data_IF_041303129463
#
_entry.id   IF_041303129463
#
_cell.length_a   1.000
_cell.length_b   1.000
_cell.length_c   1.000
_cell.angle_alpha   90.00
_cell.angle_beta   90.00
_cell.angle_gamma   90.00
#
_symmetry.space_group_name_H-M   'P 1'
#
loop_
_entity.id
_entity.type
_entity.pdbx_description
1 polymer ?
#
# COMPACT_ATOMS: atom_id res chain seq x y z
N UNK A 1 24.13 -11.48 17.73
CA UNK A 1 23.21 -12.32 16.37
C UNK A 1 21.78 -11.47 16.84
N UNK A 2 21.56 -11.66 15.44
CA UNK A 2 20.07 -10.29 15.02
C UNK A 2 18.88 -11.71 15.55
N UNK A 3 18.10 -11.33 15.93
CA UNK A 3 16.92 -12.18 16.12
C UNK A 3 15.90 -12.09 14.99
N UNK A 4 15.88 -13.14 14.60
CA UNK A 4 14.51 -12.73 13.10
C UNK A 4 13.36 -12.26 13.57
N UNK A 5 13.02 -11.44 12.83
CA UNK A 5 11.78 -10.65 12.78
C UNK A 5 10.77 -10.76 11.53
N UNK A 6 9.71 -10.58 12.07
CA UNK A 6 9.13 -11.01 10.34
C UNK A 6 8.67 -10.09 9.88
N UNK A 7 9.17 -9.36 8.73
CA UNK A 7 8.76 -8.35 7.37
C UNK A 7 7.85 -8.52 6.33
N UNK A 8 7.00 -7.54 6.54
CA UNK A 8 5.68 -7.94 5.36
C UNK A 8 6.10 -6.62 4.74
N UNK A 9 5.63 -6.90 3.63
CA UNK A 9 6.02 -5.47 2.64
C UNK A 9 4.53 -5.81 1.65
N UNK A 10 4.28 -4.47 1.41
CA UNK A 10 2.82 -4.47 0.81
C UNK A 10 2.97 -3.13 -0.30
N UNK A 11 2.86 -3.60 -1.72
CA UNK A 11 2.41 -2.30 -2.65
C UNK A 11 1.02 -1.74 -2.42
N UNK A 12 1.52 -0.32 -2.67
CA UNK A 12 0.21 0.37 -3.09
C UNK A 12 -1.13 -0.73 -3.82
N UNK A 13 -2.40 -0.31 -3.73
CA UNK A 13 -3.25 -0.34 -4.53
C UNK A 13 -3.25 0.09 -6.50
N UNK A 14 -4.09 -0.60 -7.04
CA UNK A 14 -4.55 0.32 -8.37
C UNK A 14 -4.68 1.56 -8.68
N UNK A 15 -3.70 2.20 -9.30
CA UNK A 15 -4.35 3.94 -9.94
C UNK A 15 -4.33 3.48 -11.39
N UNK A 16 -5.08 4.93 -11.77
CA UNK A 16 -5.50 4.85 -13.61
C UNK A 16 -3.89 4.72 -14.55
N UNK A 17 -3.03 5.13 -14.19
CA UNK A 17 -1.74 5.31 -14.72
C UNK A 17 -1.50 3.62 -14.87
N UNK A 18 -1.61 2.91 -13.83
CA UNK A 18 -0.93 1.32 -13.80
C UNK A 18 -2.27 0.32 -14.56
N UNK A 19 -3.35 1.26 -14.59
CA UNK A 19 -4.26 0.26 -15.58
C UNK A 19 -4.53 0.87 -17.03
N UNK A 20 -4.13 2.09 -17.21
CA UNK A 20 -3.36 2.30 -18.45
C UNK A 20 -1.95 2.20 -19.05
N UNK A 21 -1.26 1.43 -18.04
CA UNK A 21 0.58 0.93 -18.62
C UNK A 21 0.99 1.80 -18.79
N UNK A 22 0.92 2.82 -18.00
CA UNK A 22 1.78 4.63 -17.64
C UNK A 22 2.66 4.14 -16.78
N UNK A 23 3.95 4.75 -17.31
CA UNK A 23 5.32 4.86 -15.97
C UNK A 23 5.04 5.89 -14.87
N UNK A 24 4.65 5.78 -13.95
CA UNK A 24 4.13 6.37 -13.01
C UNK A 24 5.72 7.32 -12.11
N UNK A 25 6.58 6.53 -12.01
CA UNK A 25 7.87 7.14 -11.26
C UNK A 25 7.35 8.31 -9.77
N UNK A 26 7.85 8.88 -9.77
CA UNK A 26 7.30 10.13 -8.32
C UNK A 26 6.41 10.66 -8.62
N UNK A 27 5.33 10.69 -9.48
CA UNK A 27 4.72 11.41 -9.68
C UNK A 27 3.37 10.96 -8.47
N UNK A 28 3.02 11.66 -7.99
CA UNK A 28 1.53 11.30 -6.95
C UNK A 28 0.38 10.73 -7.61
N UNK A 29 0.19 10.31 -8.47
CA UNK A 29 -1.48 9.35 -8.84
C UNK A 29 -2.06 8.89 -7.28
N UNK A 30 -3.32 9.10 -7.62
CA UNK A 30 -4.30 8.74 -6.37
C UNK A 30 -4.67 7.15 -6.08
N UNK A 31 -4.84 6.66 -5.72
CA UNK A 31 -5.50 5.37 -5.97
C UNK A 31 -6.94 4.98 -6.78
N UNK A 32 -6.89 4.27 -7.47
CA UNK A 32 -8.44 4.33 -8.15
C UNK A 32 -9.57 3.49 -7.16
N UNK A 33 -10.82 3.37 -8.03
CA UNK A 33 -12.01 2.50 -7.14
C UNK A 33 -11.55 1.01 -7.00
N UNK A 34 -10.47 0.53 -7.15
CA UNK A 34 -10.09 -0.56 -7.48
C UNK A 34 -9.14 -1.02 -6.88
N UNK A 35 -8.00 0.31 -6.37
CA UNK A 35 -7.09 0.10 -5.44
C UNK A 35 -7.05 0.66 -4.01
N UNK A 36 -8.37 1.23 -3.58
CA UNK A 36 -9.20 1.42 -2.68
C UNK A 36 -9.74 0.16 -1.96
N UNK A 37 -10.53 -0.58 -2.81
CA UNK A 37 -11.22 -1.74 -2.37
C UNK A 37 -9.75 -2.66 -2.07
N UNK A 38 -9.02 -2.71 -2.67
CA UNK A 38 -7.39 -3.74 -2.61
C UNK A 38 -6.74 -2.81 -1.27
N UNK A 39 -6.72 -1.81 -0.79
CA UNK A 39 -6.39 -1.63 0.34
C UNK A 39 -6.88 -1.86 1.56
N UNK A 40 -8.40 -1.97 1.24
CA UNK A 40 -9.03 -2.51 2.65
C UNK A 40 -9.16 -3.41 2.97
N UNK A 41 -9.21 -4.84 1.60
CA UNK A 41 -9.06 -5.97 1.45
C UNK A 41 -7.55 -6.59 2.10
N UNK A 42 -6.53 -5.38 1.86
CA UNK A 42 -5.67 -5.89 2.61
C UNK A 42 -5.36 -5.42 4.15
N UNK A 43 -5.97 -4.76 4.37
CA UNK A 43 -6.29 -4.02 5.96
C UNK A 43 -6.85 -5.01 6.68
N UNK A 44 -7.83 -5.58 6.47
CA UNK A 44 -8.43 -7.12 6.88
C UNK A 44 -7.54 -7.75 7.71
N UNK A 45 -6.88 -8.58 6.44
CA UNK A 45 -5.50 -9.73 6.25
C UNK A 45 -4.67 -9.28 7.15
N UNK A 46 -4.13 -7.97 7.15
CA UNK A 46 -2.30 -7.01 7.95
C UNK A 46 -3.97 -7.05 9.59
N UNK A 47 -4.67 -6.51 10.00
CA UNK A 47 -4.84 -6.60 11.23
C UNK A 47 -4.93 -7.95 11.95
N UNK A 48 -4.75 -8.70 11.97
CA UNK A 48 -4.72 -10.04 12.37
C UNK A 48 -3.53 -10.15 12.99
N UNK A 49 -2.31 -9.84 12.36
CA UNK A 49 -1.12 -9.66 12.43
C UNK A 49 -0.83 -8.48 13.78
N UNK A 50 0.27 -8.84 14.79
CA UNK A 50 1.20 -8.05 15.05
C UNK A 50 1.99 -7.16 14.89
N UNK A 51 1.35 -6.43 13.91
CA UNK A 51 2.58 -5.46 13.59
C UNK A 51 2.08 -3.75 14.85
N UNK A 52 3.73 -3.75 14.56
CA UNK A 52 4.24 -2.14 15.50
C UNK A 52 4.10 -0.87 14.93
N UNK A 53 4.88 -1.81 13.72
CA UNK A 53 5.49 -0.24 13.24
C UNK A 53 5.10 -0.92 12.01
N UNK A 54 4.98 0.67 11.38
CA UNK A 54 4.55 0.39 9.34
C UNK A 54 5.22 1.67 9.23
N UNK A 55 5.92 1.73 7.85
CA UNK A 55 6.47 2.38 7.35
C UNK A 55 6.16 2.80 5.87
N UNK A 56 5.91 3.82 5.32
CA UNK A 56 5.57 3.99 4.30
C UNK A 56 6.36 5.48 3.19
N UNK A 57 6.25 5.47 1.96
CA UNK A 57 6.72 6.02 1.25
C UNK A 57 5.75 7.80 1.36
N UNK A 58 6.28 8.57 0.68
CA UNK A 58 5.17 10.13 1.01
C UNK A 58 4.29 10.32 0.09
N UNK A 59 4.40 8.95 -0.69
CA UNK A 59 3.09 9.32 -1.20
C UNK A 59 1.64 9.06 -1.28
N UNK A 60 0.82 9.60 -2.09
CA UNK A 60 -0.37 9.22 -1.29
C UNK A 60 -1.10 7.94 -1.55
N UNK A 61 -0.80 7.44 -2.98
CA UNK A 61 -1.05 5.89 -2.71
C UNK A 61 -0.20 5.07 -2.13
N UNK A 62 0.49 4.81 -1.40
CA UNK A 62 1.09 4.51 -0.39
C UNK A 62 0.65 4.49 1.10
N UNK A 63 -0.17 6.12 1.57
CA UNK A 63 0.40 6.39 2.42
C UNK A 63 -1.16 6.62 3.06
N UNK A 64 -1.87 6.91 1.98
CA UNK A 64 -3.31 7.48 2.54
C UNK A 64 -4.68 5.81 1.73
N UNK A 65 -4.92 5.20 2.92
CA UNK A 65 -6.11 4.76 3.24
C UNK A 65 -7.45 5.83 2.62
N UNK A 66 -8.34 5.58 2.30
CA UNK A 66 -9.50 6.22 2.84
C UNK A 66 -10.06 6.55 4.14
N UNK A 67 -10.46 7.40 4.60
CA UNK A 67 -11.15 7.05 5.88
C UNK A 67 -12.47 6.38 5.82
#
# INVERSE_FOLDING_TARGET
MLTPAPFYFIRHGETDWNKLKLMQGQTDTPLNATGIFQAEAAAEIVSTRKIVTICTSPLRRAAKPPS
#
